data_IF_256487991454
#
_entry.id   IF_256487991454
#
_cell.length_a   1.000
_cell.length_b   1.000
_cell.length_c   1.000
_cell.angle_alpha   90.00
_cell.angle_beta   90.00
_cell.angle_gamma   90.00
#
_symmetry.space_group_name_H-M   'P 1'
#
loop_
_entity.id
_entity.type
_entity.pdbx_description
1 polymer ?
#
# COMPACT_ATOMS: atom_id res chain seq x y z
N UNK A 1 6.97 -1.36 6.65
CA UNK A 1 6.88 -2.19 6.67
C UNK A 1 5.93 -2.33 7.51
N UNK A 2 4.10 -2.17 7.33
CA UNK A 2 3.58 -2.68 8.94
C UNK A 2 2.17 -3.44 8.31
N UNK A 3 2.30 -4.14 9.26
CA UNK A 3 0.88 -4.93 9.16
C UNK A 3 -0.32 -4.28 10.63
N UNK A 4 -1.36 -4.64 9.97
CA UNK A 4 -2.46 -4.04 10.99
C UNK A 4 -3.88 -4.79 10.96
N UNK A 5 -4.49 -4.71 12.09
CA UNK A 5 -5.25 -5.43 12.77
C UNK A 5 -6.34 -4.83 13.57
N UNK A 6 -7.42 -5.38 14.27
CA UNK A 6 -8.60 -4.65 15.33
C UNK A 6 -7.18 -5.25 16.40
N UNK A 7 -6.34 -6.40 16.31
CA UNK A 7 -5.44 -6.47 17.87
C UNK A 7 -4.28 -5.94 17.99
N UNK A 8 -3.99 -5.45 16.95
CA UNK A 8 -2.37 -4.65 16.61
C UNK A 8 -3.05 -3.72 16.02
N UNK A 9 -3.63 -2.88 15.77
CA UNK A 9 -3.75 -1.37 14.68
C UNK A 9 -2.64 -1.06 13.62
N UNK A 10 -1.36 -1.55 14.52
CA UNK A 10 -0.37 -0.60 13.94
C UNK A 10 1.01 -1.38 14.28
N UNK A 11 1.47 -2.74 13.44
CA UNK A 11 2.73 -3.48 14.00
C UNK A 11 3.75 -3.11 12.89
N UNK A 12 4.75 -2.69 13.58
CA UNK A 12 5.90 -2.25 12.36
C UNK A 12 6.71 -3.47 12.42
N UNK A 13 7.05 -4.21 10.89
CA UNK A 13 7.65 -5.83 10.80
C UNK A 13 9.36 -4.99 10.81
N UNK A 14 9.09 -4.17 10.08
CA UNK A 14 10.21 -3.38 9.45
C UNK A 14 10.53 -2.15 9.55
N UNK A 15 11.39 -1.34 9.53
CA UNK A 15 11.49 0.16 10.10
C UNK A 15 12.65 0.63 9.31
N UNK A 16 12.32 1.65 8.40
CA UNK A 16 13.51 2.55 7.52
C UNK A 16 14.86 1.69 6.99
N UNK A 17 14.76 0.27 6.69
CA UNK A 17 15.67 -0.30 6.48
C UNK A 17 15.91 -0.89 4.90
N UNK A 18 16.84 -1.30 4.72
CA UNK A 18 17.66 -1.29 3.20
C UNK A 18 16.71 -3.02 2.92
N UNK A 19 16.19 -2.57 1.66
CA UNK A 19 15.19 -3.80 0.89
C UNK A 19 16.22 -4.96 1.25
N UNK A 20 17.77 -5.15 0.83
CA UNK A 20 18.45 -6.16 1.01
C UNK A 20 17.91 -6.83 2.49
N UNK A 21 18.02 -6.03 3.77
CA UNK A 21 18.01 -6.44 4.67
C UNK A 21 16.60 -6.98 5.27
N UNK A 22 15.72 -6.66 4.33
CA UNK A 22 14.81 -6.98 5.06
C UNK A 22 14.22 -8.55 4.62
N UNK A 23 13.69 -9.21 5.78
CA UNK A 23 13.81 -10.79 6.08
C UNK A 23 12.41 -11.03 5.56
N UNK A 24 12.64 -12.62 4.71
CA UNK A 24 11.13 -13.34 4.56
C UNK A 24 9.98 -12.94 5.53
N UNK A 25 8.84 -12.53 5.35
CA UNK A 25 7.85 -12.98 5.75
C UNK A 25 7.08 -14.58 6.39
N UNK A 26 7.36 -14.87 7.33
CA UNK A 26 6.98 -16.20 7.89
C UNK A 26 5.66 -16.15 8.70
N UNK A 27 4.91 -17.40 8.93
CA UNK A 27 3.63 -17.49 9.36
C UNK A 27 3.82 -17.19 10.88
N UNK A 28 5.10 -16.60 11.67
CA UNK A 28 5.34 -16.11 13.14
C UNK A 28 5.43 -14.60 12.85
N UNK A 29 5.66 -13.80 12.16
CA UNK A 29 5.95 -12.67 11.82
C UNK A 29 5.11 -12.04 10.30
N UNK A 30 3.79 -12.57 10.27
CA UNK A 30 3.13 -12.28 9.29
C UNK A 30 1.67 -12.73 9.50
N UNK A 31 1.20 -12.71 10.86
CA UNK A 31 0.18 -12.98 11.45
C UNK A 31 -1.26 -12.37 10.89
N UNK A 32 -2.73 -12.62 9.89
CA UNK A 32 -3.91 -12.51 9.70
C UNK A 32 -4.78 -12.72 11.11
N UNK A 33 -5.20 -11.46 11.52
CA UNK A 33 -5.82 -11.38 13.00
C UNK A 33 -7.37 -10.78 12.57
N UNK A 34 -9.02 -10.88 12.99
CA UNK A 34 -9.67 -10.14 13.75
C UNK A 34 -10.14 -9.36 11.89
N UNK A 35 -10.05 -8.40 12.15
CA UNK A 35 -11.10 -7.24 11.51
C UNK A 35 -9.57 -5.92 10.76
N UNK A 36 -10.46 -4.89 9.95
CA UNK A 36 -9.69 -4.14 9.01
C UNK A 36 -9.62 -2.78 9.26
N UNK A 37 -8.87 -2.24 10.53
CA UNK A 37 -8.54 -0.92 10.46
C UNK A 37 -7.93 -0.08 9.05
N UNK A 38 -8.33 0.14 8.20
CA UNK A 38 -7.46 0.40 6.93
C UNK A 38 -7.32 2.04 6.94
N UNK A 39 -8.10 2.75 7.34
CA UNK A 39 -8.21 4.02 7.76
C UNK A 39 -7.24 4.68 8.27
N UNK A 40 -7.36 4.18 9.82
CA UNK A 40 -6.27 4.08 11.02
C UNK A 40 -4.49 3.98 10.29
N UNK A 41 -4.81 2.41 9.84
CA UNK A 41 -3.49 2.14 9.56
C UNK A 41 -2.75 3.19 8.48
N UNK A 42 -3.62 3.36 7.32
CA UNK A 42 -3.33 4.23 6.62
C UNK A 42 -2.83 5.94 7.21
N UNK A 43 -3.70 6.55 7.42
CA UNK A 43 -3.46 7.60 8.70
C UNK A 43 -2.50 8.10 9.28
N UNK A 44 -2.16 6.94 9.91
CA UNK A 44 -0.69 7.19 10.80
C UNK A 44 0.27 6.86 10.25
N UNK A 45 0.73 5.76 8.97
CA UNK A 45 1.43 5.44 8.45
C UNK A 45 1.69 6.68 7.36
N UNK A 46 0.81 7.53 6.71
CA UNK A 46 1.12 8.33 6.19
C UNK A 46 1.81 10.08 6.72
N UNK A 47 1.26 9.69 8.12
CA UNK A 47 1.86 10.94 8.94
C UNK A 47 3.55 10.90 9.40
N UNK A 48 3.37 9.19 9.59
CA UNK A 48 4.87 8.77 10.56
C UNK A 48 6.04 8.91 9.22
N UNK A 49 5.46 8.35 8.40
CA UNK A 49 5.70 8.58 7.00
C UNK A 49 6.85 9.81 6.70
N UNK A 50 5.45 10.62 6.84
CA UNK A 50 6.21 12.58 6.52
C UNK A 50 7.19 12.98 7.92
N UNK A 51 7.07 12.60 8.97
CA UNK A 51 7.53 13.16 10.12
C UNK A 51 9.24 12.11 9.91
N UNK A 52 9.20 11.34 9.61
CA UNK A 52 10.98 10.72 9.09
C UNK A 52 11.38 11.31 7.94
N UNK A 53 10.87 11.52 7.17
CA UNK A 53 11.45 12.15 5.66
C UNK A 53 11.55 13.77 6.11
N UNK A 54 10.80 14.56 6.83
CA UNK A 54 11.46 15.53 7.43
C UNK A 54 12.34 15.58 8.12
N UNK A 55 12.63 14.06 8.95
CA UNK A 55 14.34 14.56 9.53
C UNK A 55 15.15 14.29 8.63
N UNK A 56 15.19 13.86 7.43
CA UNK A 56 15.99 13.33 6.56
C UNK A 56 16.65 14.63 6.03
N UNK A 57 18.01 14.77 6.00
CA UNK A 57 18.72 16.37 5.45
C UNK A 57 18.16 16.27 3.74
N UNK A 58 17.99 16.96 3.46
CA UNK A 58 17.36 17.50 1.97
C UNK A 58 18.65 16.61 0.98
N UNK A 59 19.53 16.34 0.95
CA UNK A 59 20.57 15.98 -0.23
C UNK A 59 20.46 14.38 0.03
N UNK A 60 19.99 14.00 1.61
CA UNK A 60 19.90 12.44 1.10
C UNK A 60 18.10 11.74 1.35
N UNK A 61 17.42 13.29 1.08
CA UNK A 61 15.89 12.86 1.06
C UNK A 61 15.31 11.90 -0.45
N UNK A 62 14.57 10.69 -0.25
CA UNK A 62 15.14 10.12 -1.35
C UNK A 62 13.43 10.51 -2.65
N UNK A 63 13.84 10.34 -3.89
CA UNK A 63 13.60 11.43 -4.93
C UNK A 63 12.16 10.69 -5.50
N UNK A 64 11.60 9.44 -4.58
CA UNK A 64 10.47 8.71 -4.82
C UNK A 64 10.02 8.35 -3.90
N UNK A 65 8.88 7.85 -3.41
CA UNK A 65 8.30 7.37 -2.54
C UNK A 65 7.02 6.49 -2.95
N UNK A 66 6.91 5.38 -2.55
CA UNK A 66 6.04 4.30 -3.27
C UNK A 66 5.37 3.89 -1.78
N UNK A 67 4.11 4.29 -1.78
CA UNK A 67 3.25 3.60 -0.88
C UNK A 67 2.15 2.49 -1.68
N UNK A 68 2.51 1.37 -0.86
CA UNK A 68 1.74 0.12 -1.31
C UNK A 68 1.13 -0.96 0.00
N UNK A 69 -0.33 -0.94 -0.85
CA UNK A 69 -1.18 -1.20 0.22
C UNK A 69 -1.63 -2.57 -0.05
N UNK A 70 -1.48 -3.26 0.83
CA UNK A 70 -2.25 -4.81 0.40
C UNK A 70 -3.37 -5.24 1.51
N UNK A 71 -4.55 -5.83 0.69
CA UNK A 71 -5.82 -5.77 2.05
C UNK A 71 -6.32 -7.10 1.53
N UNK A 72 -7.06 -8.23 2.06
CA UNK A 72 -7.93 -8.56 1.67
C UNK A 72 -9.75 -8.83 2.09
N UNK A 73 -9.69 -7.63 3.40
CA UNK A 73 -10.96 -7.17 3.37
C UNK A 73 -11.19 -5.42 3.34
N UNK A 74 -12.17 -5.19 3.60
CA UNK A 74 -12.82 -3.69 3.40
C UNK A 74 -12.40 -3.13 4.97
N UNK A 75 -12.30 -1.94 4.89
CA UNK A 75 -12.28 -1.10 6.04
C UNK A 75 -13.34 -1.35 7.11
N UNK A 76 -13.29 -2.01 8.41
CA UNK A 76 -14.33 -2.02 9.01
C UNK A 76 -14.24 -2.01 10.66
N UNK A 77 -12.59 -1.11 11.07
CA UNK A 77 -12.82 -0.81 12.53
C UNK A 77 -11.73 -0.14 12.72
N UNK A 78 -11.74 1.13 11.78
CA UNK A 78 -11.20 2.40 12.00
C UNK A 78 -11.61 3.08 13.37
N UNK A 79 -10.80 4.04 14.12
CA UNK A 79 -11.76 4.59 14.95
C UNK A 79 -11.06 6.32 15.48
N UNK A 80 -9.59 6.63 14.64
CA UNK A 80 -9.04 7.79 14.43
C UNK A 80 -9.05 8.48 13.29
N UNK A 81 -9.11 8.15 12.72
CA UNK A 81 -9.25 8.18 10.80
C UNK A 81 -10.27 7.94 9.71
N UNK A 82 -11.53 8.74 9.35
CA UNK A 82 -12.63 8.38 8.36
C UNK A 82 -11.71 8.97 7.36
N UNK A 83 -12.30 8.39 6.46
CA UNK A 83 -12.41 7.92 4.93
C UNK A 83 -12.23 9.55 4.13
N UNK A 84 -12.56 11.08 4.71
CA UNK A 84 -12.47 11.86 4.28
C UNK A 84 -10.84 12.83 4.30
N UNK A 85 -10.75 12.12 6.16
CA UNK A 85 -9.46 13.01 7.06
C UNK A 85 -8.41 12.13 5.91
N UNK A 86 -8.23 10.76 5.84
CA UNK A 86 -7.14 9.85 4.79
C UNK A 86 -7.25 10.29 3.65
N UNK A 87 -8.36 10.75 2.73
CA UNK A 87 -8.78 10.94 1.49
C UNK A 87 -7.96 12.08 1.35
N UNK A 88 -7.82 13.49 2.39
CA UNK A 88 -7.13 14.25 1.99
C UNK A 88 -5.78 14.24 2.32
N UNK A 89 -5.62 13.35 3.02
CA UNK A 89 -3.96 13.14 3.54
C UNK A 89 -2.98 12.69 1.93
N UNK A 90 -3.86 11.43 1.35
CA UNK A 90 -3.41 11.04 0.49
C UNK A 90 -3.41 11.59 -0.62
N UNK A 91 -3.97 12.97 -0.72
CA UNK A 91 -4.55 13.84 -2.69
C UNK A 91 -3.08 14.62 -2.01
N UNK A 92 -2.95 15.57 -0.58
CA UNK A 92 -2.19 15.89 -0.22
C UNK A 92 -0.52 15.47 -0.73
N UNK A 93 -0.26 14.25 -0.37
CA UNK A 93 0.85 13.57 -0.48
C UNK A 93 1.06 13.14 -2.16
N UNK A 94 -0.12 12.85 -2.87
CA UNK A 94 0.18 12.73 -4.21
C UNK A 94 0.61 13.97 -4.93
N UNK A 95 0.22 14.70 -4.60
CA UNK A 95 0.31 16.51 -4.91
C UNK A 95 2.27 16.36 -4.68
N UNK A 96 2.84 16.07 -3.55
CA UNK A 96 4.20 16.40 -3.18
C UNK A 96 4.69 14.46 -4.14
N UNK A 97 3.97 14.10 -4.92
CA UNK A 97 4.81 13.33 -6.06
C UNK A 97 4.68 11.64 -5.18
N UNK A 98 4.02 11.38 -4.10
CA UNK A 98 3.87 10.13 -3.63
C UNK A 98 3.01 9.19 -4.31
N UNK A 99 3.37 8.06 -4.50
CA UNK A 99 2.36 7.08 -5.53
C UNK A 99 1.76 6.14 -4.71
N UNK A 100 0.35 6.14 -4.91
CA UNK A 100 -0.21 5.14 -3.88
C UNK A 100 -0.35 3.69 -4.71
N UNK A 101 -0.24 2.34 -4.42
CA UNK A 101 -0.57 1.50 -4.88
C UNK A 101 -1.40 0.71 -4.09
N UNK A 102 -2.86 0.09 -4.67
CA UNK A 102 -3.77 -0.48 -3.80
C UNK A 102 -3.62 -1.91 -4.38
N UNK A 103 -3.76 -3.33 -3.95
CA UNK A 103 -3.49 -4.34 -4.20
C UNK A 103 -4.81 -5.06 -3.22
N UNK A 104 -5.83 -5.51 -3.69
CA UNK A 104 -6.52 -6.19 -3.23
C UNK A 104 -7.44 -7.14 -3.62
N UNK A 105 -7.57 -8.60 -2.76
CA UNK A 105 -8.51 -9.36 -2.69
C UNK A 105 -9.94 -9.19 -2.90
N UNK A 106 -10.07 -8.40 -2.09
CA UNK A 106 -12.00 -7.58 -1.89
C UNK A 106 -12.37 -6.46 -3.13
N UNK A 107 -13.83 -7.02 -3.04
CA UNK A 107 -13.84 -5.80 -4.14
C UNK A 107 -14.39 -4.46 -3.69
N UNK A 108 -15.01 -4.63 -2.18
CA UNK A 108 -15.36 -3.75 -1.01
C UNK A 108 -14.28 -2.88 -1.15
N UNK A 109 -13.12 -3.59 -0.38
CA UNK A 109 -11.47 -2.95 -0.24
C UNK A 109 -11.11 -2.19 -1.78
N UNK A 110 -11.52 -2.51 -2.62
CA UNK A 110 -11.15 -2.44 -3.66
C UNK A 110 -12.03 -0.45 -4.39
N UNK A 111 -13.11 -0.71 -3.90
CA UNK A 111 -14.23 0.60 -3.86
C UNK A 111 -13.86 1.61 -2.97
N UNK A 112 -12.95 1.12 -1.50
CA UNK A 112 -12.45 1.92 -0.65
C UNK A 112 -11.16 2.77 -1.48
N UNK A 113 -10.54 1.57 -2.32
CA UNK A 113 -9.27 2.50 -2.68
C UNK A 113 -9.75 3.73 -3.58
N UNK A 114 -10.81 3.72 -4.57
CA UNK A 114 -11.51 4.36 -5.32
C UNK A 114 -11.73 5.54 -4.26
N UNK A 115 -12.80 5.75 -3.54
CA UNK A 115 -13.16 6.51 -2.34
C UNK A 115 -12.48 7.31 -1.91
N UNK A 116 -11.34 6.46 -1.69
CA UNK A 116 -10.03 7.46 -1.12
C UNK A 116 -8.94 8.37 -1.81
N UNK A 117 -9.34 7.89 -3.46
CA UNK A 117 -8.62 8.99 -4.50
C UNK A 117 -7.64 8.32 -5.37
N UNK A 118 -7.75 6.89 -4.32
CA UNK A 118 -6.20 5.99 -5.40
C UNK A 118 -6.98 5.66 -6.61
N UNK A 119 -6.40 6.20 -8.06
CA UNK A 119 -7.22 5.52 -9.11
C UNK A 119 -6.73 4.30 -9.64
N UNK A 120 -7.76 3.87 -10.49
CA UNK A 120 -7.60 2.58 -10.93
C UNK A 120 -7.12 1.98 -11.52
N UNK A 121 -5.85 2.95 -11.66
CA UNK A 121 -4.73 2.50 -12.89
C UNK A 121 -3.24 2.17 -11.65
N UNK A 122 -3.55 2.62 -10.24
CA UNK A 122 -2.73 1.95 -9.24
C UNK A 122 -3.77 1.05 -8.72
N UNK A 123 -4.34 0.89 -9.21
CA UNK A 123 -5.14 -0.51 -8.20
C UNK A 123 -5.63 -1.63 -8.68
N UNK A 124 -5.07 -2.65 -8.20
CA UNK A 124 -5.43 -4.12 -8.00
C UNK A 124 -5.91 -4.93 -7.73
N UNK A 125 -7.06 -5.10 -8.28
CA UNK A 125 -7.77 -6.35 -7.50
C UNK A 125 -7.28 -7.53 -8.16
N UNK A 126 -7.60 -8.67 -7.09
CA UNK A 126 -7.06 -9.92 -7.26
C UNK A 126 -7.58 -11.45 -6.41
N UNK A 127 -7.42 -12.47 -7.39
CA UNK A 127 -8.76 -13.59 -6.92
C UNK A 127 -7.76 -14.16 -5.71
N UNK A 128 -8.84 -14.66 -4.59
CA UNK A 128 -8.32 -15.15 -3.27
C UNK A 128 -7.93 -16.38 -3.57
N UNK A 129 -6.83 -16.54 -4.34
CA UNK A 129 -6.12 -17.96 -4.70
C UNK A 129 -4.84 -17.67 -4.77
N UNK A 130 -3.98 -19.08 -4.70
CA UNK A 130 -2.38 -19.32 -5.25
C UNK A 130 -1.99 -18.30 -6.17
N UNK A 131 -2.97 -18.54 -7.40
CA UNK A 131 -2.37 -17.84 -8.99
C UNK A 131 -2.77 -16.29 -9.00
N UNK A 132 -3.69 -16.33 -7.75
CA UNK A 132 -4.01 -14.79 -8.15
C UNK A 132 -3.39 -13.41 -7.30
N UNK A 133 -3.06 -14.35 -6.50
CA UNK A 133 -1.83 -13.61 -5.51
C UNK A 133 -0.49 -13.57 -6.17
N UNK A 134 0.14 -14.74 -7.01
CA UNK A 134 1.16 -14.94 -7.44
C UNK A 134 1.03 -13.80 -8.75
N UNK A 135 0.21 -13.81 -9.65
CA UNK A 135 0.40 -12.75 -10.60
C UNK A 135 0.68 -11.36 -9.83
N UNK A 136 -0.62 -11.27 -8.53
CA UNK A 136 -0.30 -9.67 -8.41
C UNK A 136 0.97 -9.00 -7.71
N UNK A 137 1.49 -10.01 -7.26
CA UNK A 137 2.94 -9.69 -7.22
C UNK A 137 3.74 -9.46 -8.25
N UNK A 138 3.56 -10.59 -9.01
CA UNK A 138 4.82 -10.67 -10.30
C UNK A 138 4.23 -9.13 -10.89
N UNK A 139 3.21 -8.68 -10.96
CA UNK A 139 2.56 -7.66 -11.55
C UNK A 139 3.16 -6.05 -11.01
N UNK A 140 2.62 -6.29 -9.86
CA UNK A 140 3.64 -5.24 -8.77
C UNK A 140 4.65 -4.64 -8.80
N UNK A 141 5.66 -5.90 -8.56
CA UNK A 141 6.89 -6.18 -8.55
C UNK A 141 7.39 -5.74 -9.65
N UNK A 142 6.74 -6.03 -10.76
CA UNK A 142 7.21 -5.52 -12.58
C UNK A 142 7.25 -4.01 -12.58
N UNK A 143 5.86 -3.82 -12.33
CA UNK A 143 5.64 -2.11 -12.63
C UNK A 143 6.60 -1.38 -11.34
N UNK A 144 6.89 -1.65 -10.72
CA UNK A 144 7.80 -1.17 -9.39
C UNK A 144 9.35 -1.08 -9.82
N UNK A 145 9.44 -2.00 -10.90
CA UNK A 145 10.89 -2.48 -11.43
C UNK A 145 11.01 -1.19 -12.14
N UNK A 146 10.25 -1.13 -13.32
CA UNK A 146 9.58 -0.31 -14.57
C UNK A 146 9.76 0.61 -14.40
N UNK A 147 9.16 1.38 -13.23
CA UNK A 147 8.87 2.89 -12.61
C UNK A 147 10.34 3.28 -12.02
N UNK A 148 10.95 2.20 -11.46
CA UNK A 148 12.63 2.64 -10.58
C UNK A 148 13.78 2.58 -11.66
N UNK A 149 13.66 2.07 -13.01
CA UNK A 149 14.44 2.14 -13.81
C UNK A 149 13.88 3.36 -14.72
N UNK A 150 12.90 4.14 -14.95
CA UNK A 150 12.52 5.44 -15.41
C UNK A 150 12.04 4.57 -16.89
N UNK A 151 11.70 3.68 -16.76
CA UNK A 151 10.90 3.50 -18.27
C UNK A 151 10.01 3.32 -17.97
N UNK A 152 8.95 3.83 -16.66
CA UNK A 152 7.31 4.02 -16.74
C UNK A 152 7.63 5.77 -15.61
N UNK A 153 6.72 6.11 -16.02
CA UNK A 153 6.59 7.44 -15.27
C UNK A 153 5.40 7.38 -13.88
N UNK A 154 4.89 6.37 -13.79
CA UNK A 154 4.24 5.64 -12.61
C UNK A 154 3.83 3.98 -12.87
N UNK A 155 3.62 3.81 -11.03
CA UNK A 155 3.03 2.35 -11.10
C UNK A 155 1.29 2.66 -11.46
N UNK A 156 1.30 1.39 -13.06
CA UNK A 156 -0.54 1.83 -13.54
C UNK A 156 -0.46 0.20 -13.82
N UNK A 157 -1.41 -0.50 -13.66
CA UNK A 157 -2.02 -1.68 -14.57
C UNK A 157 -3.10 -1.44 -15.58
N UNK A 158 -2.80 -2.39 -16.63
CA UNK A 158 -3.60 -2.04 -17.89
C UNK A 158 -4.66 -3.14 -17.33
N UNK A 159 -5.68 -3.18 -18.50
CA UNK A 159 -6.85 -4.08 -18.26
C UNK A 159 -7.02 -5.75 -18.40
N UNK A 160 -5.73 -5.94 -19.63
CA UNK A 160 -4.92 -7.31 -19.68
C UNK A 160 -4.54 -7.66 -18.31
N UNK A 161 -4.10 -6.86 -17.58
CA UNK A 161 -2.70 -7.26 -16.42
C UNK A 161 -4.27 -8.04 -15.10
N UNK A 162 -5.11 -6.73 -15.27
CA UNK A 162 -5.95 -6.38 -14.36
C UNK A 162 -6.76 -8.19 -14.42
N UNK A 163 -7.32 -8.23 -15.61
CA UNK A 163 -7.95 -9.37 -16.08
C UNK A 163 -6.91 -11.45 -15.59
N UNK A 164 -5.87 -10.78 -15.65
CA UNK A 164 -4.72 -11.91 -15.06
C UNK A 164 -4.81 -12.52 -13.83
N UNK A 165 -5.34 -11.50 -12.90
CA UNK A 165 -5.03 -11.21 -11.32
C UNK A 165 -6.05 -11.95 -11.01
N UNK A 166 -7.38 -11.64 -11.43
CA UNK A 166 -8.62 -12.01 -10.87
C UNK A 166 -8.62 -13.34 -10.81
#
# INVERSE_FOLDING_TARGET
MVQFDSQDPYEVIADFAPLAAIAPLTAETYIPRATTPLYDALGRGILELEARLAAIPDALRPGRILYVVVTDGQENASREFDRARVSTLINAKQALGWEFIFLSADLAAFDDAQSLGIGRNSSLLFGKHKRGSDVAWSLASGKIRERRAGISDAVAFDEGERKSAE
#
